data_IF_518005403530
#
_entry.id   IF_518005403530
#
_cell.length_a   1.000
_cell.length_b   1.000
_cell.length_c   1.000
_cell.angle_alpha   90.00
_cell.angle_beta   90.00
_cell.angle_gamma   90.00
#
_symmetry.space_group_name_H-M   'P 1'
#
loop_
_entity.id
_entity.type
_entity.pdbx_description
1 polymer ?
#
# COMPACT_ATOMS: atom_id res chain seq x y z
N UNK A 1 22.42 -10.05 6.67
CA UNK A 1 21.23 -10.90 6.47
C UNK A 1 20.41 -10.50 5.17
N UNK A 2 20.95 -11.15 3.93
CA UNK A 2 20.18 -10.86 2.48
C UNK A 2 18.42 -10.94 2.31
N UNK A 3 17.57 -9.95 2.40
CA UNK A 3 16.58 -10.41 1.78
C UNK A 3 16.24 -10.89 0.74
N UNK A 4 15.67 -12.30 0.95
CA UNK A 4 15.32 -12.79 -0.60
C UNK A 4 14.64 -11.86 -1.60
N UNK A 5 15.30 -11.40 -2.34
CA UNK A 5 13.65 -10.47 -3.49
C UNK A 5 13.08 -11.72 -3.58
N UNK A 6 12.62 -12.52 -3.78
CA UNK A 6 11.82 -13.59 -4.19
C UNK A 6 10.35 -13.65 -3.56
N UNK A 7 10.52 -13.29 -2.29
CA UNK A 7 9.80 -13.57 -0.98
C UNK A 7 8.42 -12.89 -1.24
N UNK A 8 8.99 -11.28 -1.61
CA UNK A 8 7.42 -10.65 -1.89
C UNK A 8 6.66 -11.08 -2.96
N UNK A 9 7.47 -11.41 -4.13
CA UNK A 9 6.79 -11.48 -5.31
C UNK A 9 5.76 -12.87 -5.16
N UNK A 10 6.53 -14.07 -4.51
CA UNK A 10 5.69 -14.96 -4.24
C UNK A 10 4.17 -14.51 -3.36
N UNK A 11 4.68 -13.78 -2.36
CA UNK A 11 3.55 -13.43 -1.12
C UNK A 11 2.41 -12.36 -2.10
N UNK A 12 2.98 -11.77 -2.94
CA UNK A 12 1.66 -11.46 -4.09
C UNK A 12 1.11 -12.20 -4.60
N UNK A 13 2.00 -12.88 -5.62
CA UNK A 13 1.12 -14.12 -6.56
C UNK A 13 0.06 -14.84 -5.86
N UNK A 14 0.71 -15.26 -3.76
CA UNK A 14 -0.29 -15.74 -3.51
C UNK A 14 -1.68 -14.96 -2.70
N UNK A 15 -1.18 -13.19 -2.91
CA UNK A 15 -2.34 -12.41 -2.78
C UNK A 15 -3.44 -12.39 -3.78
N UNK A 16 -2.88 -12.27 -4.85
CA UNK A 16 -3.37 -12.07 -5.84
C UNK A 16 -4.70 -13.83 -6.33
N UNK A 17 -3.87 -14.59 -6.28
CA UNK A 17 -4.60 -16.37 -6.03
C UNK A 17 -5.54 -16.44 -5.22
N UNK A 18 -5.62 -15.62 -4.01
CA UNK A 18 -6.64 -15.78 -2.85
C UNK A 18 -7.79 -15.24 -3.21
N UNK A 19 -7.49 -13.74 -3.69
CA UNK A 19 -8.33 -12.88 -4.62
C UNK A 19 -9.45 -13.16 -5.62
N UNK A 20 -8.88 -13.89 -6.89
CA UNK A 20 -9.29 -14.93 -7.90
C UNK A 20 -10.27 -16.03 -6.94
N UNK A 21 -9.71 -16.70 -5.96
CA UNK A 21 -10.49 -17.72 -5.59
C UNK A 21 -11.69 -16.94 -5.13
N UNK A 22 -11.61 -15.75 -4.18
CA UNK A 22 -12.50 -15.10 -3.34
C UNK A 22 -13.78 -14.75 -4.27
N UNK A 23 -13.24 -13.48 -5.48
CA UNK A 23 -14.34 -13.47 -6.69
C UNK A 23 -15.52 -13.91 -6.69
N UNK A 24 -15.84 -15.35 -6.70
CA UNK A 24 -17.17 -16.11 -7.30
C UNK A 24 -17.56 -15.68 -6.33
N UNK A 25 -17.85 -15.26 -5.13
CA UNK A 25 -18.62 -15.12 -3.74
C UNK A 25 -18.77 -14.02 -3.19
N UNK A 26 -18.02 -12.78 -3.89
CA UNK A 26 -18.08 -11.31 -3.55
C UNK A 26 -19.47 -10.66 -4.06
N UNK A 27 -20.06 -10.50 -3.07
CA UNK A 27 -21.47 -9.72 -3.28
C UNK A 27 -21.11 -7.64 -3.60
N UNK A 28 -21.40 -7.51 -3.52
CA UNK A 28 -21.76 -5.67 -3.87
C UNK A 28 -22.54 -5.73 -2.36
N UNK A 29 -22.25 -4.49 -1.49
CA UNK A 29 -22.79 -4.12 -0.01
C UNK A 29 -23.63 -3.38 -0.43
N UNK A 30 -24.92 -3.94 0.05
CA UNK A 30 -26.51 -2.93 0.29
C UNK A 30 -26.53 -2.51 1.52
N UNK A 31 -25.52 -2.31 2.26
CA UNK A 31 -25.26 -1.41 3.72
C UNK A 31 -24.93 0.08 3.47
N UNK A 32 -25.41 1.06 4.15
CA UNK A 32 -25.20 2.85 3.67
C UNK A 32 -23.51 2.96 3.73
N UNK A 33 -22.87 3.38 3.32
CA UNK A 33 -21.29 3.71 2.80
C UNK A 33 -21.03 4.55 4.06
N UNK A 34 -19.88 4.07 4.53
CA UNK A 34 -19.15 4.97 5.28
C UNK A 34 -18.76 6.08 4.72
N UNK A 35 -18.52 6.94 5.06
CA UNK A 35 -18.12 8.67 4.54
C UNK A 35 -16.89 8.78 4.07
N UNK A 36 -16.01 8.01 4.51
CA UNK A 36 -14.38 8.14 4.73
C UNK A 36 -14.30 7.51 2.94
N UNK A 37 -13.41 8.48 2.46
CA UNK A 37 -12.61 7.99 1.19
C UNK A 37 -11.37 7.17 1.51
N UNK A 38 -11.30 5.75 0.76
CA UNK A 38 -9.96 5.38 0.80
C UNK A 38 -9.25 5.81 0.27
N UNK A 39 -7.94 5.68 1.25
CA UNK A 39 -6.26 6.28 0.49
C UNK A 39 -5.57 5.45 -0.02
N UNK A 40 -6.28 4.31 -0.04
CA UNK A 40 -5.29 2.89 -0.25
C UNK A 40 -5.65 2.33 -1.81
N UNK A 41 -6.77 2.51 -2.41
CA UNK A 41 -7.27 1.99 -3.60
C UNK A 41 -6.56 2.96 -4.64
N UNK A 42 -6.96 4.60 -4.98
CA UNK A 42 -6.23 5.46 -5.68
C UNK A 42 -5.08 5.18 -5.79
N UNK A 43 -4.20 5.04 -5.09
CA UNK A 43 -2.97 4.47 -5.35
C UNK A 43 -2.20 4.15 -6.11
N UNK A 44 -3.48 2.65 -6.30
CA UNK A 44 -3.46 1.25 -7.14
C UNK A 44 -4.34 1.32 -8.78
N UNK A 45 -5.12 1.92 -8.23
CA UNK A 45 -6.16 2.12 -9.79
C UNK A 45 -5.65 2.30 -11.20
N UNK A 46 -4.74 3.40 -10.66
CA UNK A 46 -4.57 4.22 -12.11
C UNK A 46 -2.89 3.32 -12.82
N UNK A 47 -2.14 2.88 -12.21
CA UNK A 47 -1.24 2.15 -12.11
C UNK A 47 -1.56 0.42 -12.17
N UNK A 48 -2.69 -0.05 -11.94
CA UNK A 48 -3.29 -1.51 -12.15
C UNK A 48 -4.19 -1.22 -13.40
N UNK A 49 -4.73 -0.34 -14.22
CA UNK A 49 -5.95 0.34 -14.97
C UNK A 49 -7.24 -0.68 -14.40
N UNK A 50 -7.37 -0.60 -13.45
CA UNK A 50 -8.42 -1.30 -12.70
C UNK A 50 -9.67 0.01 -12.09
N UNK A 51 -9.45 1.24 -13.07
CA UNK A 51 -10.20 2.04 -12.77
C UNK A 51 -12.07 2.03 -13.02
N UNK A 52 -12.83 1.08 -13.96
CA UNK A 52 -14.01 0.77 -13.62
C UNK A 52 -14.44 -0.32 -12.79
N UNK A 53 -13.59 -1.11 -12.26
CA UNK A 53 -14.39 -1.63 -11.22
C UNK A 53 -14.67 -1.32 -9.58
N UNK A 54 -15.56 -1.88 -9.35
CA UNK A 54 -16.04 -1.69 -8.14
C UNK A 54 -15.53 -1.54 -7.02
N UNK A 55 -15.29 -0.30 -5.98
CA UNK A 55 -14.36 -0.13 -4.82
C UNK A 55 -14.21 -1.22 -4.24
N UNK A 56 -15.36 -2.29 -3.75
CA UNK A 56 -15.23 -3.40 -3.12
C UNK A 56 -13.69 -4.60 -3.39
N UNK A 57 -14.06 -4.92 -4.63
CA UNK A 57 -13.45 -5.85 -5.06
C UNK A 57 -11.95 -5.27 -5.43
N UNK A 58 -11.85 -3.92 -5.52
CA UNK A 58 -10.38 -3.54 -5.79
C UNK A 58 -9.48 -3.45 -4.25
N UNK A 59 -10.58 -2.88 -3.38
CA UNK A 59 -10.22 -2.87 -2.33
C UNK A 59 -9.67 -4.31 -1.47
N UNK A 60 -10.31 -5.35 -2.05
CA UNK A 60 -10.05 -6.52 -1.23
C UNK A 60 -8.87 -7.20 -1.76
N UNK A 61 -8.40 -6.43 -2.86
CA UNK A 61 -6.94 -6.76 -3.30
C UNK A 61 -5.54 -5.96 -2.58
N UNK A 62 -6.02 -4.57 -3.22
CA UNK A 62 -4.94 -3.58 -2.77
C UNK A 62 -4.50 -3.60 -1.24
N UNK A 63 -5.36 -3.52 -0.57
CA UNK A 63 -5.50 -3.89 0.97
C UNK A 63 -4.11 -4.88 1.17
N UNK A 64 -4.68 -6.18 0.54
CA UNK A 64 -3.87 -7.39 1.02
C UNK A 64 -2.31 -7.02 0.00
N UNK A 65 -2.49 -6.21 -0.60
CA UNK A 65 -0.70 -6.26 -1.28
C UNK A 65 -0.07 -4.78 -0.37
N UNK A 66 -0.98 -3.88 0.13
CA UNK A 66 -0.21 -2.89 0.73
C UNK A 66 0.19 -3.51 2.00
N UNK A 67 -0.62 -4.05 2.54
CA UNK A 67 0.05 -4.85 3.75
C UNK A 67 0.98 -5.72 3.49
N UNK A 68 1.17 -6.27 2.76
CA UNK A 68 2.51 -7.50 2.07
C UNK A 68 3.69 -6.15 1.99
N UNK A 69 3.33 -5.38 1.07
CA UNK A 69 4.35 -4.41 0.74
C UNK A 69 5.41 -3.38 2.02
N UNK A 70 4.60 -2.85 2.66
CA UNK A 70 4.76 -2.59 4.20
C UNK A 70 5.04 -3.57 5.03
N UNK A 71 4.67 -4.79 5.13
CA UNK A 71 6.03 -5.85 6.05
C UNK A 71 7.43 -5.93 5.38
N UNK A 72 7.13 -6.37 4.28
CA UNK A 72 8.18 -6.52 3.29
C UNK A 72 9.29 -5.30 3.46
N UNK A 73 8.72 -4.08 2.98
CA UNK A 73 9.59 -2.28 3.53
C UNK A 73 10.21 -2.79 4.50
N UNK A 74 9.59 -2.84 5.72
CA UNK A 74 9.55 -2.86 7.27
C UNK A 74 10.74 -3.75 7.89
N UNK A 75 10.95 -4.36 6.85
CA UNK A 75 11.86 -5.55 7.45
C UNK A 75 12.99 -5.58 6.89
N UNK A 76 12.98 -4.83 5.19
CA UNK A 76 13.85 -4.10 4.98
C UNK A 76 15.33 -2.77 5.84
N UNK A 77 13.99 -1.84 5.69
CA UNK A 77 13.88 -0.73 7.01
C UNK A 77 14.76 -1.36 8.33
N UNK A 78 14.36 -2.57 8.62
CA UNK A 78 15.18 -2.32 10.14
C UNK A 78 16.86 -3.24 9.71
N UNK A 79 16.66 -4.08 8.48
CA UNK A 79 17.75 -4.71 8.13
C UNK A 79 19.02 -4.03 7.41
N UNK A 80 18.31 -2.81 6.82
CA UNK A 80 19.29 -1.87 6.40
C UNK A 80 19.63 -1.17 7.14
N UNK A 81 19.29 -0.42 8.51
CA UNK A 81 19.38 0.58 9.58
C UNK A 81 19.02 -0.43 10.83
N UNK A 82 20.34 -1.02 11.28
CA UNK A 82 19.58 -1.54 12.54
C UNK A 82 19.74 -0.91 13.96
N UNK A 83 20.15 0.42 13.63
CA UNK A 83 20.48 1.25 14.95
C UNK A 83 19.15 2.23 14.58
N UNK A 84 18.63 2.25 13.68
CA UNK A 84 17.62 3.28 13.77
C UNK A 84 16.74 3.37 14.53
N UNK A 85 16.21 2.35 15.08
CA UNK A 85 15.24 1.91 16.20
C UNK A 85 16.00 1.36 17.37
N UNK A 86 17.23 1.30 17.33
CA UNK A 86 17.77 0.64 18.92
C UNK A 86 17.74 1.85 19.59
N UNK A 87 17.32 0.98 20.59
CA UNK A 87 17.24 2.27 22.15
C UNK A 87 15.57 2.86 22.06
N UNK A 88 15.08 3.07 20.88
CA UNK A 88 13.19 3.25 21.24
C UNK A 88 13.21 4.52 21.09
N UNK A 89 14.51 5.14 20.36
CA UNK A 89 14.23 6.95 20.12
C UNK A 89 13.50 7.03 19.10
N UNK A 90 13.21 6.28 17.56
CA UNK A 90 12.83 6.46 16.56
C UNK A 90 12.05 5.23 16.22
N UNK A 91 10.95 5.62 15.19
CA UNK A 91 10.07 4.43 14.54
C UNK A 91 9.74 5.34 12.87
N UNK A 92 10.12 3.81 12.51
CA UNK A 92 10.13 3.69 11.49
C UNK A 92 8.21 3.16 10.76
N UNK A 93 7.43 4.21 10.13
CA UNK A 93 6.31 3.18 9.92
C UNK A 93 6.05 3.70 8.62
N UNK A 94 5.01 3.30 7.96
CA UNK A 94 4.28 4.13 6.80
C UNK A 94 3.07 4.10 7.16
N UNK A 95 2.34 5.42 6.90
CA UNK A 95 1.12 6.05 6.76
C UNK A 95 0.57 6.19 5.50
N UNK A 96 -0.50 5.40 5.11
CA UNK A 96 -1.00 6.18 3.67
C UNK A 96 -0.49 5.77 2.09
N UNK A 97 0.51 5.19 2.91
CA UNK A 97 1.86 5.51 1.51
C UNK A 97 2.82 6.46 1.67
N UNK A 98 3.32 7.18 2.48
CA UNK A 98 4.09 8.10 3.05
C UNK A 98 4.86 7.22 4.15
N UNK A 99 6.23 7.13 3.87
CA UNK A 99 7.14 6.69 4.95
C UNK A 99 7.42 7.51 5.86
N UNK A 100 7.12 7.21 7.37
CA UNK A 100 7.79 8.24 8.42
C UNK A 100 8.50 7.26 9.47
N UNK A 101 9.50 8.49 10.07
CA UNK A 101 9.84 8.44 11.10
C UNK A 101 9.86 9.41 12.10
N UNK A 102 9.17 8.67 13.25
CA UNK A 102 9.24 9.39 14.45
C UNK A 102 9.78 9.44 15.55
N UNK A 103 10.17 10.52 16.48
CA UNK A 103 10.94 10.61 17.67
C UNK A 103 10.32 9.80 18.64
N UNK A 104 10.89 9.61 20.17
CA UNK A 104 9.69 8.90 20.78
C UNK A 104 8.73 9.72 21.55
N UNK A 105 9.54 11.13 20.98
CA UNK A 105 8.45 11.88 22.11
C UNK A 105 6.89 12.23 20.90
N UNK A 106 6.78 11.33 19.88
CA UNK A 106 5.98 11.49 18.51
C UNK A 106 5.84 13.04 17.94
N UNK A 107 6.78 13.43 17.26
CA UNK A 107 7.27 13.99 16.60
C UNK A 107 7.86 13.91 15.28
N UNK A 108 7.34 14.20 14.14
CA UNK A 108 8.28 13.75 13.30
C UNK A 108 9.66 14.31 12.26
N UNK A 109 10.19 13.07 11.91
CA UNK A 109 11.52 13.66 11.50
C UNK A 109 11.80 15.00 10.59
N UNK A 110 10.50 15.15 9.61
CA UNK A 110 10.46 16.28 8.86
C UNK A 110 10.07 17.74 9.86
N UNK A 111 9.30 17.50 11.01
CA UNK A 111 8.97 18.83 11.90
C UNK A 111 10.16 19.14 13.10
N UNK A 112 11.15 17.98 12.81
CA UNK A 112 12.24 18.44 13.77
C UNK A 112 13.31 19.12 12.95
N UNK A 113 13.60 18.65 11.79
CA UNK A 113 14.81 19.61 10.77
C UNK A 113 14.62 21.00 10.98
N UNK A 114 15.45 21.30 10.94
CA UNK A 114 15.96 23.06 10.15
C UNK A 114 16.74 22.81 9.23
N UNK A 115 16.07 23.76 8.03
CA UNK A 115 16.19 23.25 7.00
C UNK A 115 17.57 24.14 6.92
N UNK A 116 18.39 24.36 7.51
CA UNK A 116 19.57 25.03 7.43
C UNK A 116 20.52 24.38 7.94
N UNK A 117 20.20 23.38 8.91
CA UNK A 117 21.25 22.09 9.16
C UNK A 117 21.68 20.78 8.43
N UNK A 118 21.00 20.77 7.08
CA UNK A 118 21.21 19.63 6.57
C UNK A 118 22.29 19.47 5.37
N UNK A 119 23.06 18.75 6.48
CA UNK A 119 24.75 18.75 5.65
C UNK A 119 24.22 17.62 5.31
N UNK A 120 24.80 16.84 4.25
CA UNK A 120 24.48 15.62 3.09
C UNK A 120 25.88 15.14 3.67
N UNK A 121 26.41 14.53 4.59
CA UNK A 121 27.06 14.23 4.78
C UNK A 121 27.30 12.55 4.41
N UNK A 122 28.28 11.73 4.19
CA UNK A 122 28.58 10.50 3.93
C UNK A 122 28.44 9.63 4.80
N UNK A 123 27.63 8.42 4.86
CA UNK A 123 27.12 7.85 6.04
C UNK A 123 28.18 6.80 6.16
N UNK A 124 29.80 6.99 6.63
CA UNK A 124 30.18 6.17 6.83
C UNK A 124 30.42 5.88 8.12
N UNK A 125 29.42 6.20 9.21
CA UNK A 125 29.51 6.67 10.91
C UNK A 125 27.95 5.71 11.08
N UNK A 126 27.80 4.09 10.53
CA UNK A 126 26.53 3.88 10.74
C UNK A 126 27.28 2.37 11.49
N UNK A 127 28.25 2.65 12.31
CA UNK A 127 29.24 1.77 13.17
C UNK A 127 30.08 2.18 13.96
N UNK A 128 28.89 2.81 15.62
CA UNK A 128 29.65 2.57 16.78
C UNK A 128 29.19 3.85 17.34
N UNK A 129 28.66 3.28 18.94
CA UNK A 129 28.39 4.26 19.86
C UNK A 129 27.83 4.94 20.08
N UNK A 130 27.51 6.12 19.50
CA UNK A 130 26.30 7.50 19.36
C UNK A 130 24.94 7.23 19.26
N UNK A 131 24.09 7.82 20.13
CA UNK A 131 22.65 8.53 20.08
C UNK A 131 22.52 8.78 18.52
N UNK A 132 21.46 7.96 17.49
CA UNK A 132 21.13 8.75 16.73
C UNK A 132 20.31 10.19 16.24
N UNK A 133 21.01 10.97 15.87
CA UNK A 133 20.62 12.63 16.01
C UNK A 133 19.04 12.63 14.44
N UNK A 134 18.71 13.76 14.73
CA UNK A 134 17.54 14.17 13.54
C UNK A 134 18.68 14.01 12.61
N UNK A 135 19.45 14.48 11.96
CA UNK A 135 20.16 14.69 10.74
C UNK A 135 20.30 13.53 9.94
N UNK A 136 20.88 12.39 11.37
CA UNK A 136 20.62 10.68 10.65
C UNK A 136 19.93 9.79 10.74
N UNK A 137 18.40 10.52 11.39
CA UNK A 137 17.22 10.20 10.94
C UNK A 137 16.58 10.79 9.36
N UNK A 138 16.66 11.84 9.37
CA UNK A 138 16.68 12.50 8.12
C UNK A 138 16.89 11.68 6.96
N UNK A 139 18.29 11.41 6.83
CA UNK A 139 19.45 10.90 6.02
C UNK A 139 18.58 9.39 5.22
N UNK A 140 18.04 9.18 6.63
CA UNK A 140 18.01 7.62 6.68
C UNK A 140 16.41 7.62 6.03
N UNK A 141 15.54 8.30 6.07
CA UNK A 141 14.13 8.71 5.37
C UNK A 141 14.54 8.62 4.16
N UNK A 142 15.21 9.21 3.54
CA UNK A 142 15.26 9.82 2.12
C UNK A 142 15.61 8.30 1.84
N UNK A 143 16.26 7.79 1.89
CA UNK A 143 16.74 6.36 1.53
C UNK A 143 15.46 5.56 1.55
N UNK A 144 15.06 5.78 2.55
CA UNK A 144 13.84 4.72 3.15
C UNK A 144 12.69 4.92 2.19
N UNK A 145 12.20 6.68 1.51
CA UNK A 145 11.28 6.72 0.69
C UNK A 145 11.66 6.46 -0.87
N UNK A 146 12.90 6.57 -0.68
CA UNK A 146 13.32 5.59 -2.42
C UNK A 146 13.23 4.07 -2.27
N UNK A 147 13.90 3.39 -1.24
CA UNK A 147 13.73 2.04 -1.53
C UNK A 147 11.83 1.70 -1.41
N UNK A 148 11.10 2.20 -0.41
CA UNK A 148 9.62 2.37 -0.56
C UNK A 148 9.14 2.78 -2.41
N UNK A 149 9.66 3.73 -3.11
CA UNK A 149 9.06 3.57 -3.93
C UNK A 149 9.44 2.92 -4.72
N UNK A 150 10.34 2.13 -5.00
CA UNK A 150 10.75 1.17 -5.86
C UNK A 150 10.07 -0.27 -5.79
N UNK A 151 9.81 -0.57 -4.52
CA UNK A 151 9.38 -1.97 -4.02
C UNK A 151 7.75 -1.58 -4.33
N UNK A 152 7.45 -0.18 -4.13
CA UNK A 152 5.86 0.05 -4.94
C UNK A 152 5.77 -0.52 -6.25
N UNK A 153 6.87 -0.13 -6.89
CA UNK A 153 6.95 -0.40 -8.78
C UNK A 153 6.62 -1.77 -9.13
N UNK A 154 7.75 -2.56 -8.34
CA UNK A 154 7.78 -3.66 -8.10
C UNK A 154 6.82 -4.54 -8.37
N UNK A 155 5.64 -4.26 -7.10
CA UNK A 155 4.61 -4.70 -6.75
C UNK A 155 3.64 -4.02 -7.46
N UNK A 156 3.53 -3.61 -8.07
CA UNK A 156 2.56 -2.72 -9.29
C UNK A 156 2.89 -3.76 -10.67
N UNK A 157 4.34 -3.59 -11.35
CA UNK A 157 5.06 -4.37 -12.13
C UNK A 157 4.88 -6.06 -12.09
N UNK A 158 4.72 -6.52 -10.53
CA UNK A 158 4.15 -7.93 -10.47
C UNK A 158 2.80 -8.30 -10.69
N UNK A 159 1.55 -7.19 -10.44
CA UNK A 159 0.45 -7.62 -10.44
C UNK A 159 0.07 -7.19 -11.90
N UNK A 160 0.68 -6.38 -12.66
CA UNK A 160 0.30 -5.99 -14.21
C UNK A 160 0.65 -7.23 -14.87
N UNK A 161 1.83 -8.23 -14.77
CA UNK A 161 2.13 -9.21 -15.05
C UNK A 161 0.77 -10.41 -15.24
N UNK A 162 -0.08 -10.09 -14.19
CA UNK A 162 -1.46 -10.98 -13.48
C UNK A 162 -2.44 -10.15 -14.28
N UNK A 163 -2.41 -8.95 -14.70
CA UNK A 163 -3.75 -8.02 -15.72
C UNK A 163 -4.57 -8.92 -16.29
N UNK A 164 -4.50 -9.75 -17.40
CA UNK A 164 -5.08 -10.63 -17.92
C UNK A 164 -5.99 -11.18 -17.14
N UNK A 165 -5.54 -12.25 -15.93
CA UNK A 165 -5.83 -13.27 -15.76
C UNK A 165 -6.96 -12.20 -14.43
N UNK A 166 -6.73 -10.95 -13.84
CA UNK A 166 -7.21 -10.60 -12.90
C UNK A 166 -8.97 -9.31 -13.55
N UNK A 167 -8.93 -9.17 -15.34
CA UNK A 167 -9.65 -8.76 -16.09
C UNK A 167 -10.55 -9.86 -16.38
N UNK A 168 -10.31 -10.77 -16.63
CA UNK A 168 -11.28 -11.83 -17.53
C UNK A 168 -11.42 -12.53 -16.11
N UNK A 169 -11.58 -12.57 -14.71
CA UNK A 169 -12.15 -12.86 -13.49
C UNK A 169 -13.15 -11.80 -13.03
N UNK A 170 -12.90 -10.86 -13.28
CA UNK A 170 -13.85 -9.35 -12.93
C UNK A 170 -14.77 -9.74 -13.54
N UNK A 171 -14.48 -9.94 -14.71
CA UNK A 171 -15.92 -9.88 -15.96
C UNK A 171 -16.36 -11.13 -15.98
N UNK A 172 -15.87 -12.46 -15.30
CA UNK A 172 -16.60 -13.57 -15.25
C UNK A 172 -17.95 -13.36 -14.05
N UNK A 173 -16.67 -12.74 -12.95
CA UNK A 173 -17.63 -12.84 -11.32
C UNK A 173 -17.89 -11.46 -11.05
N UNK A 174 -17.43 -10.46 -11.35
CA UNK A 174 -18.36 -9.01 -10.71
C UNK A 174 -19.13 -8.30 -11.55
N UNK A 175 -18.78 -8.36 -13.10
CA UNK A 175 -19.74 -7.71 -13.73
C UNK A 175 -21.00 -7.90 -13.79
N UNK A 176 -20.99 -9.31 -14.50
CA UNK A 176 -22.61 -9.83 -14.24
C UNK A 176 -23.58 -9.84 -13.18
N UNK A 177 -22.94 -9.10 -11.73
CA UNK A 177 -23.76 -9.02 -10.46
C UNK A 177 -23.98 -7.31 -10.54
N UNK A 178 -22.79 -6.73 -10.82
CA UNK A 178 -23.10 -5.24 -10.86
C UNK A 178 -24.05 -4.74 -12.38
N UNK A 179 -24.38 -5.57 -12.91
CA UNK A 179 -25.23 -5.58 -14.26
C UNK A 179 -27.02 -5.72 -13.68
N UNK A 180 -26.59 -6.95 -12.95
CA UNK A 180 -28.04 -7.46 -12.23
C UNK A 180 -28.15 -6.13 -11.09
N UNK A 181 -27.81 -5.41 -10.52
CA UNK A 181 -28.05 -4.69 -9.72
C UNK A 181 -28.54 -3.37 -10.59
N UNK A 182 -27.92 -3.11 -11.46
CA UNK A 182 -28.13 -2.00 -12.52
C UNK A 182 -29.59 -2.10 -12.97
N UNK A 183 -29.99 -3.51 -13.01
CA UNK A 183 -30.98 -3.65 -14.39
C UNK A 183 -32.01 -3.59 -13.01
N UNK A 184 -31.89 -4.13 -11.78
CA UNK A 184 -32.86 -3.83 -11.07
C UNK A 184 -32.87 -2.60 -10.22
N UNK A 185 -32.50 -1.60 -10.16
CA UNK A 185 -32.80 -0.24 -9.84
C UNK A 185 -33.44 0.27 -11.56
N UNK A 186 -33.04 -0.34 -12.16
CA UNK A 186 -33.92 0.73 -13.86
C UNK A 186 -35.38 0.65 -13.64
N UNK A 187 -35.61 -1.16 -12.87
CA UNK A 187 -37.24 -1.43 -12.89
C UNK A 187 -37.50 -1.01 -11.94
N UNK A 188 -36.77 -0.60 -10.44
CA UNK A 188 -37.81 0.09 -9.85
C UNK A 188 -38.03 1.44 -10.07
N UNK A 189 -36.69 2.35 -11.08
CA UNK A 189 -37.38 3.97 -11.43
C UNK A 189 -38.53 3.95 -12.39
N UNK A 190 -38.23 3.12 -13.26
CA UNK A 190 -39.47 2.74 -14.09
C UNK A 190 -41.13 2.79 -13.32
N UNK A 191 -40.96 1.64 -12.48
CA UNK A 191 -42.10 1.30 -11.89
C UNK A 191 -42.78 2.52 -11.14
N UNK A 192 -41.45 3.91 -10.46
CA UNK A 192 -41.98 4.41 -9.39
C UNK A 192 -42.64 5.31 -10.25
N UNK A 193 -42.07 5.80 -11.81
CA UNK A 193 -42.78 7.00 -12.60
C UNK A 193 -43.71 6.73 -13.13
N UNK A 194 -44.66 5.45 -13.34
CA UNK A 194 -45.90 4.57 -13.71
C UNK A 194 -46.61 4.85 -13.08
N UNK A 195 -46.56 5.27 -11.87
CA UNK A 195 -47.73 5.55 -10.57
C UNK A 195 -47.88 6.78 -10.18
#
# INVERSE_FOLDING_TARGET
MMLRPYRLERELDRAVAQWLAWLPRWEPSTARRRNEICTVCPRYVDELALDEIPHGPLHALVTSVDALLIEHFLRHAAARFPNLERGGLWRVWVERGVVRITSSDGFDVDELIDPEDIEIGSLDALGLSEPITVAHAAAARIELLRLYISLFHDSVSRLRRQHSQMTRALSAYVEPKVQRMADDLILEITKAGAA
#
